data_IF_562033904845
#
_entry.id   IF_562033904845
#
_cell.length_a   1.000
_cell.length_b   1.000
_cell.length_c   1.000
_cell.angle_alpha   90.00
_cell.angle_beta   90.00
_cell.angle_gamma   90.00
#
_symmetry.space_group_name_H-M   'P 1'
#
loop_
_entity.id
_entity.type
_entity.pdbx_description
1 polymer ?
#
# COMPACT_ATOMS: atom_id res chain seq x y z
N UNK A 1 -23.17 -14.71 -17.16
CA UNK A 1 -22.18 -13.17 -17.23
C UNK A 1 -22.17 -13.28 -15.25
N UNK A 2 -23.07 -13.45 -14.65
CA UNK A 2 -23.39 -12.73 -13.39
C UNK A 2 -22.19 -13.99 -12.60
N UNK A 3 -21.85 -15.54 -13.03
CA UNK A 3 -21.01 -16.58 -12.26
C UNK A 3 -19.58 -16.27 -12.20
N UNK A 4 -19.67 -15.77 -13.86
CA UNK A 4 -18.06 -15.00 -13.89
C UNK A 4 -17.22 -14.06 -13.43
N UNK A 5 -18.50 -13.04 -13.03
CA UNK A 5 -18.43 -12.06 -11.90
C UNK A 5 -17.82 -12.28 -10.67
N UNK A 6 -18.77 -13.08 -9.76
CA UNK A 6 -18.59 -13.65 -8.66
C UNK A 6 -17.48 -14.56 -8.43
N UNK A 7 -17.05 -15.32 -9.31
CA UNK A 7 -15.97 -16.33 -9.32
C UNK A 7 -14.24 -14.95 -9.28
N UNK A 8 -14.82 -13.80 -10.06
CA UNK A 8 -13.46 -12.87 -10.40
C UNK A 8 -13.41 -11.80 -8.73
N UNK A 9 -14.84 -12.01 -8.02
CA UNK A 9 -15.07 -11.18 -6.81
C UNK A 9 -14.35 -12.22 -5.99
N UNK A 10 -14.42 -13.61 -6.19
CA UNK A 10 -13.51 -14.44 -5.31
C UNK A 10 -12.16 -14.37 -5.44
N UNK A 11 -11.69 -13.97 -6.77
CA UNK A 11 -10.28 -14.12 -6.62
C UNK A 11 -9.73 -13.06 -6.00
N UNK A 12 -10.36 -11.84 -6.47
CA UNK A 12 -9.99 -10.74 -5.63
C UNK A 12 -9.98 -10.46 -4.30
N UNK A 13 -10.86 -10.97 -3.71
CA UNK A 13 -11.04 -11.20 -1.96
C UNK A 13 -10.12 -11.88 -1.60
N UNK A 14 -9.69 -13.27 -2.54
CA UNK A 14 -8.79 -14.52 -1.80
C UNK A 14 -7.57 -13.93 -2.14
N UNK A 15 -6.90 -13.32 -3.22
CA UNK A 15 -5.62 -12.44 -3.16
C UNK A 15 -5.61 -11.51 -2.29
N UNK A 16 -6.33 -10.47 -1.54
CA UNK A 16 -6.21 -9.78 -0.14
C UNK A 16 -6.19 -10.72 0.89
N UNK A 17 -6.30 -11.85 0.93
CA UNK A 17 -6.35 -12.93 1.79
C UNK A 17 -7.64 -12.49 2.67
N UNK A 18 -8.78 -11.80 2.62
CA UNK A 18 -9.68 -11.52 3.27
C UNK A 18 -10.84 -12.74 3.65
N UNK A 19 -10.51 -13.76 2.70
CA UNK A 19 -11.14 -14.86 2.79
C UNK A 19 -10.51 -15.89 2.11
N UNK A 20 -10.97 -17.05 2.71
CA UNK A 20 -10.58 -18.47 2.20
C UNK A 20 -11.53 -19.68 1.77
N UNK A 21 -11.18 -20.48 1.12
CA UNK A 21 -11.75 -21.52 -0.22
C UNK A 21 -11.81 -22.54 0.44
N UNK A 22 -12.63 -23.31 1.03
CA UNK A 22 -12.77 -24.34 1.65
C UNK A 22 -13.32 -25.49 1.37
N UNK A 23 -12.24 -26.54 0.69
CA UNK A 23 -12.83 -27.84 -0.06
C UNK A 23 -14.19 -28.24 0.65
N UNK A 24 -15.44 -28.44 -0.45
CA UNK A 24 -17.04 -28.92 -0.11
C UNK A 24 -17.46 -28.06 0.97
N UNK A 25 -17.12 -26.74 1.30
CA UNK A 25 -17.66 -25.97 2.22
C UNK A 25 -17.75 -24.60 1.74
N UNK A 26 -17.28 -24.19 0.72
CA UNK A 26 -17.16 -22.87 0.02
C UNK A 26 -16.32 -21.94 1.18
N UNK A 27 -16.23 -20.15 0.77
CA UNK A 27 -15.93 -19.45 1.09
C UNK A 27 -16.19 -18.66 2.70
N UNK A 28 -15.04 -18.74 3.37
CA UNK A 28 -15.31 -18.37 4.64
C UNK A 28 -14.45 -16.72 4.67
N UNK A 29 -14.76 -15.67 5.66
CA UNK A 29 -13.92 -14.64 5.50
C UNK A 29 -11.99 -15.41 6.80
N UNK A 30 -11.25 -15.05 6.80
CA UNK A 30 -10.39 -15.23 7.01
C UNK A 30 -9.57 -14.79 8.48
N UNK A 31 -9.25 -14.98 9.26
CA UNK A 31 -9.19 -14.24 10.17
C UNK A 31 -8.21 -13.24 9.96
N UNK A 32 -8.53 -11.83 10.72
CA UNK A 32 -7.99 -10.56 10.78
C UNK A 32 -6.47 -10.24 10.41
N UNK A 33 -5.56 -11.39 11.54
CA UNK A 33 -4.44 -11.60 11.22
C UNK A 33 -3.47 -12.55 9.92
N UNK A 34 -4.75 -12.59 9.11
CA UNK A 34 -4.24 -12.98 7.76
C UNK A 34 -4.19 -12.14 6.49
N UNK A 35 -4.79 -11.08 7.17
CA UNK A 35 -5.23 -10.08 6.48
C UNK A 35 -3.91 -9.53 5.62
N UNK A 36 -4.06 -9.37 4.18
CA UNK A 36 -3.40 -8.54 3.79
C UNK A 36 -3.43 -7.48 3.81
N UNK A 37 -2.57 -6.80 4.97
CA UNK A 37 -2.48 -4.93 5.34
C UNK A 37 -1.61 -3.85 4.25
N UNK A 38 -1.05 -4.81 3.27
CA UNK A 38 -0.07 -4.30 2.32
C UNK A 38 -0.69 -3.95 1.18
N UNK A 39 -1.85 -4.72 1.16
CA UNK A 39 -3.36 -4.12 -0.24
C UNK A 39 -3.82 -2.68 0.26
N UNK A 40 -3.49 -1.64 -0.51
CA UNK A 40 -4.08 -0.73 -0.30
C UNK A 40 -5.51 -0.56 0.09
N UNK A 41 -6.35 -1.04 -0.50
CA UNK A 41 -7.69 -1.48 -0.18
C UNK A 41 -7.96 -2.18 1.16
N UNK A 42 -7.52 -2.56 1.27
CA UNK A 42 -7.57 -3.49 2.71
C UNK A 42 -7.12 -2.25 3.38
N UNK A 43 -5.95 -1.75 3.72
CA UNK A 43 -5.74 -1.02 4.50
C UNK A 43 -6.54 0.22 4.78
N UNK A 44 -6.86 0.55 3.76
CA UNK A 44 -8.00 1.78 3.51
C UNK A 44 -9.38 1.57 4.47
N UNK A 45 -9.85 0.19 4.12
CA UNK A 45 -11.00 -0.24 4.71
C UNK A 45 -10.69 -0.57 6.24
N UNK A 46 -9.91 -0.99 6.98
CA UNK A 46 -9.64 -1.45 8.31
C UNK A 46 -9.53 0.09 8.74
N UNK A 47 -8.49 1.59 8.35
CA UNK A 47 -8.65 2.65 8.71
C UNK A 47 -10.19 3.78 9.10
N UNK A 48 -10.65 3.09 8.03
CA UNK A 48 -11.87 3.96 7.74
C UNK A 48 -12.95 3.25 9.09
N UNK A 49 -12.60 2.14 9.11
CA UNK A 49 -13.78 1.65 10.15
C UNK A 49 -13.55 0.88 11.52
N UNK A 50 -11.86 0.97 11.65
CA UNK A 50 -11.55 0.43 13.16
C UNK A 50 -10.26 0.86 13.35
N UNK A 51 -10.07 2.20 13.55
CA UNK A 51 -8.52 3.25 13.54
C UNK A 51 -8.05 2.55 14.83
N UNK A 52 -7.04 1.51 14.13
CA UNK A 52 -5.84 1.27 15.45
C UNK A 52 -4.91 1.82 15.52
N UNK A 53 -4.19 2.56 16.33
CA UNK A 53 -2.97 3.35 16.20
C UNK A 53 -1.96 2.38 16.24
N UNK A 54 -1.91 1.30 16.72
CA UNK A 54 -1.27 0.07 16.63
C UNK A 54 -0.82 -0.29 14.93
N UNK A 55 -1.77 -0.14 14.43
CA UNK A 55 -1.42 -0.35 12.72
C UNK A 55 -0.57 0.48 12.15
N UNK A 56 -1.10 1.66 12.82
CA UNK A 56 -0.07 2.67 12.30
C UNK A 56 1.12 2.76 12.62
N UNK A 57 1.71 2.50 13.75
CA UNK A 57 2.68 1.89 14.61
C UNK A 57 3.77 0.97 13.50
N UNK A 58 3.00 0.00 13.76
CA UNK A 58 3.29 -1.16 12.95
C UNK A 58 3.89 -0.97 11.69
N UNK A 59 2.82 0.06 10.66
CA UNK A 59 3.27 0.33 9.01
C UNK A 59 4.73 1.25 9.37
N UNK A 60 4.78 2.40 10.11
CA UNK A 60 5.89 3.03 10.66
C UNK A 60 7.57 2.11 10.84
N UNK A 61 7.33 1.13 11.13
CA UNK A 61 8.51 0.32 11.56
C UNK A 61 8.66 -0.43 10.55
N UNK A 62 7.95 -0.92 9.83
CA UNK A 62 8.14 -1.63 8.48
C UNK A 62 8.59 -0.32 7.21
N UNK A 63 8.32 0.54 7.57
CA UNK A 63 8.89 1.84 6.88
C UNK A 63 10.48 2.09 7.31
N UNK A 64 10.46 2.75 8.69
CA UNK A 64 11.90 2.66 9.12
C UNK A 64 12.82 0.98 8.77
N UNK A 65 12.72 0.01 8.55
CA UNK A 65 13.29 -1.11 8.64
C UNK A 65 13.70 -1.04 6.94
N UNK A 66 12.89 -1.07 6.18
CA UNK A 66 13.41 -0.96 4.19
C UNK A 66 13.62 0.44 3.67
N UNK A 67 13.13 1.55 4.17
CA UNK A 67 13.34 2.56 3.71
C UNK A 67 14.48 3.54 3.14
N UNK A 68 15.43 2.76 4.35
CA UNK A 68 16.81 3.79 4.50
C UNK A 68 17.74 2.73 3.46
N UNK A 69 17.27 1.35 3.60
CA UNK A 69 17.88 0.54 2.13
C UNK A 69 17.50 0.68 0.66
N UNK A 70 16.72 1.32 0.93
CA UNK A 70 16.12 1.57 -1.03
C UNK A 70 16.89 2.82 -0.81
N UNK A 71 16.70 3.62 -0.44
CA UNK A 71 17.68 5.38 -0.49
C UNK A 71 18.78 5.23 -0.92
N UNK A 72 19.29 4.28 -0.01
CA UNK A 72 21.22 3.64 -0.50
C UNK A 72 20.82 2.83 -1.40
N UNK A 73 20.34 2.38 -1.92
CA UNK A 73 19.94 1.94 -3.30
C UNK A 73 20.24 2.89 -4.46
N UNK A 74 19.00 3.63 -4.08
CA UNK A 74 18.65 4.78 -5.09
C UNK A 74 20.02 5.51 -5.54
N UNK A 75 20.67 5.82 -4.03
CA UNK A 75 21.55 7.03 -4.37
C UNK A 75 23.01 6.10 -5.33
N UNK A 76 23.23 5.01 -4.62
CA UNK A 76 24.17 4.09 -5.30
C UNK A 76 23.64 3.81 -6.28
N UNK A 77 22.29 3.39 -7.18
CA UNK A 77 21.91 3.05 -8.65
C UNK A 77 21.32 4.03 -9.56
N UNK A 78 20.91 5.26 -8.73
CA UNK A 78 19.82 5.43 -9.97
C UNK A 78 20.40 6.13 -10.67
N UNK A 79 19.62 6.20 -12.23
CA UNK A 79 19.96 7.04 -13.58
C UNK A 79 19.59 8.37 -13.38
N UNK A 80 20.19 9.37 -14.62
CA UNK A 80 19.95 11.03 -14.65
C UNK A 80 18.12 10.74 -14.67
N UNK A 81 17.58 9.63 -15.37
CA UNK A 81 16.12 9.65 -15.53
C UNK A 81 15.26 9.18 -13.81
N UNK A 82 15.52 8.38 -13.19
CA UNK A 82 15.63 8.33 -11.95
C UNK A 82 15.50 9.68 -10.85
N UNK A 83 16.45 10.27 -11.08
CA UNK A 83 17.27 11.18 -10.24
C UNK A 83 16.01 12.25 -10.43
N UNK A 84 15.68 12.53 -12.02
CA UNK A 84 14.71 13.70 -12.06
C UNK A 84 13.59 13.40 -11.50
N UNK A 85 12.91 12.09 -11.32
CA UNK A 85 11.49 11.84 -11.33
C UNK A 85 11.47 12.33 -9.52
N UNK A 86 12.73 11.69 -8.82
CA UNK A 86 12.94 11.65 -7.70
C UNK A 86 12.77 13.24 -7.46
N UNK A 87 13.16 14.67 -7.87
CA UNK A 87 13.55 15.62 -7.94
C UNK A 87 12.11 16.29 -7.95
N UNK A 88 11.44 16.07 -9.03
CA UNK A 88 10.50 16.48 -9.48
C UNK A 88 9.17 16.43 -8.24
N UNK A 89 9.46 14.81 -7.95
CA UNK A 89 8.23 15.08 -6.58
C UNK A 89 8.73 15.69 -5.52
N UNK A 90 9.90 15.48 -5.10
CA UNK A 90 10.12 16.56 -4.13
C UNK A 90 9.58 17.62 -4.14
N UNK A 91 10.32 18.66 -5.35
CA UNK A 91 9.38 19.48 -5.49
C UNK A 91 8.39 19.97 -5.22
N UNK A 92 7.56 18.78 -5.63
CA UNK A 92 6.00 18.97 -5.59
C UNK A 92 5.67 19.01 -4.22
N UNK A 93 6.07 18.00 -3.42
CA UNK A 93 6.04 18.48 -2.00
C UNK A 93 6.20 19.29 -1.26
N UNK A 94 7.31 20.17 -1.49
CA UNK A 94 7.90 21.04 -1.08
C UNK A 94 6.20 21.75 -0.95
N UNK A 95 6.34 22.51 -2.74
CA UNK A 95 5.37 23.32 -3.47
C UNK A 95 3.56 23.12 -2.61
N UNK A 96 3.92 21.57 -2.22
CA UNK A 96 2.04 21.81 -1.75
C UNK A 96 2.01 21.27 0.24
N UNK A 97 2.83 21.67 0.75
CA UNK A 97 3.61 21.71 2.02
C UNK A 97 2.10 21.94 2.94
N UNK A 98 0.90 22.91 2.38
CA UNK A 98 0.09 23.39 3.03
C UNK A 98 -1.33 22.36 2.61
N UNK A 99 -1.36 21.95 1.42
CA UNK A 99 -2.28 20.97 0.73
C UNK A 99 -1.78 19.87 1.11
N UNK A 100 -2.46 18.70 2.23
CA UNK A 100 -2.43 17.43 2.70
C UNK A 100 -2.80 16.81 1.54
N UNK A 101 -3.54 16.78 0.85
CA UNK A 101 -3.61 15.79 -0.15
C UNK A 101 -3.16 15.60 -1.04
N UNK A 102 -2.55 17.22 -1.83
CA UNK A 102 -2.19 17.24 -2.94
C UNK A 102 -0.31 16.73 -2.48
N UNK A 103 0.06 16.81 -1.03
CA UNK A 103 1.37 16.41 -0.58
C UNK A 103 1.15 15.40 -0.78
N UNK A 104 0.45 14.58 0.07
CA UNK A 104 0.18 12.90 -0.07
C UNK A 104 0.33 12.20 -1.05
N UNK A 105 -0.05 13.10 -2.77
CA UNK A 105 -0.19 12.24 -3.89
C UNK A 105 1.02 12.22 -4.81
N UNK A 106 1.73 13.31 -3.94
CA UNK A 106 3.30 13.97 -4.51
C UNK A 106 4.69 13.00 -3.57
N UNK A 107 3.82 12.72 -2.02
CA UNK A 107 4.45 11.72 -1.25
C UNK A 107 4.56 10.49 -1.94
N UNK A 108 3.43 9.65 -2.03
CA UNK A 108 3.48 8.62 -2.64
C UNK A 108 4.60 8.48 -4.62
N UNK A 109 4.44 9.48 -4.80
CA UNK A 109 5.09 9.75 -6.12
C UNK A 109 6.80 9.23 -5.63
N UNK A 110 6.84 10.47 -4.82
CA UNK A 110 8.52 10.38 -4.49
C UNK A 110 8.91 8.88 -4.14
N UNK A 111 8.15 8.13 -2.86
CA UNK A 111 8.49 6.75 -2.61
C UNK A 111 8.66 5.65 -3.29
N UNK A 112 7.30 6.03 -4.80
CA UNK A 112 7.67 5.29 -5.79
C UNK A 112 9.11 5.05 -6.75
N UNK A 113 9.67 7.00 -6.79
CA UNK A 113 10.46 7.08 -7.79
C UNK A 113 11.63 6.86 -7.29
N UNK A 114 12.17 6.16 -5.61
CA UNK A 114 13.23 5.74 -5.05
C UNK A 114 13.60 4.15 -5.15
#
# INVERSE_FOLDING_TARGET
>A
TSRNIIREVFRSLMAKRLIEMKRYRGAFVAPRNQWNYLDTDVLQWVLENDYDPRLISAMSEVRNLVEPAIARWAAERATSSDLAQIESALNEMIANNQDREAFNEADIRYHEAV
#
